data_IF_487160640272
#
_entry.id   IF_487160640272
#
_cell.length_a   1.000
_cell.length_b   1.000
_cell.length_c   1.000
_cell.angle_alpha   90.00
_cell.angle_beta   90.00
_cell.angle_gamma   90.00
#
_symmetry.space_group_name_H-M   'P 1'
#
loop_
_entity.id
_entity.type
_entity.pdbx_description
1 polymer ?
#
# COMPACT_ATOMS: atom_id res chain seq x y z
N UNK A 1 5.02 -37.93 18.83
CA UNK A 1 5.55 -37.15 19.05
C UNK A 1 4.74 -35.12 18.29
N UNK A 2 4.29 -35.16 19.00
CA UNK A 2 3.76 -33.74 18.37
C UNK A 2 4.58 -32.69 18.16
N UNK A 3 4.82 -32.53 16.49
CA UNK A 3 5.57 -30.86 16.32
C UNK A 3 4.78 -29.86 17.38
N UNK A 4 5.84 -28.72 17.69
CA UNK A 4 5.29 -28.03 18.14
C UNK A 4 4.25 -27.14 17.04
N UNK A 5 3.01 -26.87 17.17
CA UNK A 5 2.48 -25.91 16.32
C UNK A 5 3.51 -24.41 16.52
N UNK A 6 3.12 -24.08 15.35
CA UNK A 6 4.11 -22.74 15.27
C UNK A 6 3.39 -21.42 15.66
N UNK A 7 3.28 -21.11 17.07
CA UNK A 7 2.03 -20.23 17.64
C UNK A 7 1.98 -18.86 16.77
N UNK A 8 0.68 -18.89 15.91
CA UNK A 8 0.81 -17.51 15.37
C UNK A 8 1.16 -16.72 16.07
N UNK A 9 2.04 -15.67 15.40
CA UNK A 9 2.22 -14.55 16.24
C UNK A 9 1.90 -13.46 15.45
N UNK A 10 2.11 -12.12 16.44
CA UNK A 10 1.75 -10.66 16.14
C UNK A 10 0.76 -10.53 16.91
N UNK A 11 0.74 -8.85 16.84
CA UNK A 11 -0.55 -8.26 17.64
C UNK A 11 -2.40 -8.50 16.70
N UNK A 12 -2.28 -9.85 15.70
CA UNK A 12 -3.92 -9.90 15.43
C UNK A 12 -4.02 -11.02 15.63
N UNK A 13 -2.96 -11.96 16.51
CA UNK A 13 -2.80 -13.59 16.73
C UNK A 13 -4.29 -13.83 17.56
N UNK A 14 -4.73 -15.09 16.45
CA UNK A 14 -6.28 -15.11 17.30
C UNK A 14 -7.36 -14.53 16.57
N UNK A 15 -7.23 -13.52 15.65
CA UNK A 15 -8.49 -13.08 14.70
C UNK A 15 -8.52 -13.65 13.19
N UNK A 16 -9.57 -14.25 12.77
CA UNK A 16 -9.68 -15.15 11.96
C UNK A 16 -10.31 -14.13 10.93
N UNK A 17 -10.08 -14.74 9.57
CA UNK A 17 -9.81 -13.93 8.37
C UNK A 17 -10.35 -14.58 7.29
N UNK A 18 -11.55 -14.21 6.13
CA UNK A 18 -11.86 -15.23 5.44
C UNK A 18 -11.61 -14.16 3.75
N UNK A 19 -11.46 -14.49 3.22
CA UNK A 19 -10.73 -13.68 1.95
C UNK A 19 -11.57 -14.45 0.80
N UNK A 20 -12.28 -13.66 0.08
CA UNK A 20 -13.02 -14.16 -0.83
C UNK A 20 -11.91 -13.84 -2.00
N UNK A 21 -11.37 -15.05 -2.80
CA UNK A 21 -10.64 -14.86 -3.68
C UNK A 21 -10.48 -13.19 -4.65
N UNK A 22 -9.65 -12.29 -5.23
CA UNK A 22 -9.69 -11.41 -5.70
C UNK A 22 -8.63 -11.00 -6.58
N UNK A 23 -8.45 -9.63 -7.05
CA UNK A 23 -7.09 -9.33 -7.52
C UNK A 23 -6.64 -7.50 -6.20
N UNK A 24 -5.38 -7.34 -6.24
CA UNK A 24 -5.06 -6.09 -6.01
C UNK A 24 -5.16 -5.59 -4.41
N UNK A 25 -6.43 -5.04 -4.33
CA UNK A 25 -6.63 -4.32 -3.02
C UNK A 25 -7.16 -4.99 -1.85
N UNK A 26 -7.26 -6.08 -2.47
CA UNK A 26 -8.04 -7.22 -1.73
C UNK A 26 -7.21 -7.69 -0.45
N UNK A 27 -6.80 -9.15 -1.71
CA UNK A 27 -5.64 -9.79 -1.57
C UNK A 27 -3.79 -9.38 -0.39
N UNK A 28 -4.26 -7.71 -1.30
CA UNK A 28 -2.94 -6.79 -0.24
C UNK A 28 -3.47 -6.84 1.17
N UNK A 29 -4.80 -6.21 1.52
CA UNK A 29 -5.32 -6.10 3.16
C UNK A 29 -5.32 -7.46 3.38
N UNK A 30 -5.48 -8.65 2.87
CA UNK A 30 -5.23 -9.62 3.78
C UNK A 30 -3.91 -10.45 3.88
N UNK A 31 -2.80 -10.15 3.06
CA UNK A 31 -1.70 -9.92 2.84
C UNK A 31 -1.56 -9.69 4.59
N UNK A 32 -1.55 -7.75 4.36
CA UNK A 32 -1.23 -7.54 5.76
C UNK A 32 -1.72 -8.06 7.03
N UNK A 33 -3.08 -8.53 6.49
CA UNK A 33 -3.29 -8.75 8.21
C UNK A 33 -2.46 -10.36 8.75
N UNK A 34 -2.53 -10.82 7.65
CA UNK A 34 -1.71 -12.17 7.55
C UNK A 34 -0.15 -12.10 8.33
N UNK A 35 0.41 -10.93 7.77
CA UNK A 35 1.76 -10.68 8.13
C UNK A 35 2.01 -10.03 9.52
N UNK A 36 0.53 -9.45 10.33
CA UNK A 36 0.54 -9.04 11.69
C UNK A 36 0.06 -10.37 12.51
N UNK A 37 -0.07 -11.38 11.93
CA UNK A 37 -0.88 -12.56 12.96
C UNK A 37 -1.92 -13.19 12.72
N UNK A 38 -3.03 -12.97 11.95
CA UNK A 38 -4.21 -13.10 11.64
C UNK A 38 -4.46 -14.63 11.03
N UNK A 39 -5.18 -15.57 10.98
CA UNK A 39 -5.53 -16.49 10.58
C UNK A 39 -6.52 -16.05 8.96
N UNK A 40 -5.75 -16.56 8.38
CA UNK A 40 -6.40 -16.07 6.87
C UNK A 40 -6.56 -17.08 6.13
N UNK A 41 -7.75 -17.17 5.43
CA UNK A 41 -8.44 -18.21 5.15
C UNK A 41 -8.62 -17.62 3.82
N UNK A 42 -8.21 -18.34 2.32
CA UNK A 42 -8.78 -17.99 1.19
C UNK A 42 -8.91 -18.60 0.40
N UNK A 43 -10.90 -18.53 -0.28
CA UNK A 43 -11.69 -19.21 -0.72
C UNK A 43 -11.53 -18.60 -2.49
N UNK A 44 -10.82 -19.73 -2.88
CA UNK A 44 -10.63 -19.86 -4.45
C UNK A 44 -11.76 -20.88 -5.09
N UNK A 45 -11.87 -20.51 -6.54
CA UNK A 45 -12.25 -21.66 -7.10
C UNK A 45 -11.22 -22.98 -7.49
N UNK A 46 -11.47 -23.98 -7.60
CA UNK A 46 -11.32 -25.31 -7.61
C UNK A 46 -9.87 -25.09 -9.04
N UNK A 47 -9.11 -26.05 -8.62
CA UNK A 47 -7.47 -25.63 -9.51
C UNK A 47 -7.06 -24.35 -9.61
N UNK A 48 -7.38 -23.43 -8.87
CA UNK A 48 -6.22 -21.87 -9.08
C UNK A 48 -5.59 -21.92 -7.64
N UNK A 49 -4.30 -23.13 -7.75
CA UNK A 49 -3.84 -23.00 -6.85
C UNK A 49 -2.34 -21.83 -7.55
N UNK A 50 -2.27 -20.97 -6.35
CA UNK A 50 -1.07 -20.11 -6.81
C UNK A 50 0.33 -20.13 -7.78
N UNK A 51 0.05 -19.72 -9.25
CA UNK A 51 1.30 -19.81 -9.50
C UNK A 51 1.85 -18.45 -10.07
N UNK A 52 3.32 -18.31 -10.29
CA UNK A 52 3.95 -17.18 -10.81
C UNK A 52 3.71 -16.04 -9.75
N UNK A 53 3.15 -15.03 -11.09
CA UNK A 53 3.08 -13.78 -10.32
C UNK A 53 2.70 -13.71 -8.91
N UNK A 54 1.38 -14.29 -8.91
CA UNK A 54 0.38 -14.12 -7.64
C UNK A 54 0.93 -14.98 -6.35
N UNK A 55 1.79 -15.81 -6.69
CA UNK A 55 2.42 -16.49 -5.25
C UNK A 55 3.11 -15.49 -4.21
N UNK A 56 4.01 -14.86 -4.33
CA UNK A 56 4.33 -14.14 -3.45
C UNK A 56 3.01 -12.97 -2.88
N UNK A 57 2.21 -12.82 -3.21
CA UNK A 57 0.74 -11.53 -2.65
C UNK A 57 -0.18 -12.87 -1.85
N UNK A 58 0.31 -14.02 -1.71
CA UNK A 58 -0.98 -15.09 -0.85
C UNK A 58 -0.17 -16.01 0.50
N UNK A 59 1.28 -15.00 0.54
CA UNK A 59 1.75 -15.39 1.92
C UNK A 59 1.08 -15.77 2.84
N UNK A 60 1.65 -16.78 3.77
CA UNK A 60 0.71 -16.77 5.02
C UNK A 60 -1.02 -17.02 5.27
N UNK A 61 -1.57 -17.83 4.28
CA UNK A 61 -2.78 -18.29 4.12
C UNK A 61 -2.80 -19.77 3.87
N UNK A 62 -4.47 -20.22 4.30
CA UNK A 62 -4.98 -21.35 4.28
C UNK A 62 -5.66 -21.09 2.94
N UNK A 63 -5.51 -21.80 2.14
CA UNK A 63 -6.06 -22.21 0.90
C UNK A 63 -7.36 -22.95 0.66
N UNK A 64 -8.64 -22.68 0.26
CA UNK A 64 -9.75 -23.13 0.37
C UNK A 64 -10.37 -23.09 -1.27
N UNK A 65 -10.76 -24.54 -1.65
CA UNK A 65 -11.75 -24.55 -3.10
C UNK A 65 -13.31 -24.57 -2.76
N UNK A 66 -13.82 -23.92 -3.83
CA UNK A 66 -14.83 -23.69 -3.62
C UNK A 66 -15.55 -23.74 -4.34
N UNK A 67 -16.90 -24.05 -5.24
CA UNK A 67 -17.53 -23.72 -5.79
C UNK A 67 -18.92 -22.55 -5.61
N UNK A 68 -18.73 -21.23 -5.79
CA UNK A 68 -19.46 -20.21 -5.47
C UNK A 68 -20.92 -19.85 -6.09
N UNK A 69 -20.66 -21.41 -6.87
CA UNK A 69 -22.33 -21.29 -7.55
C UNK A 69 -22.76 -22.63 -7.32
N UNK A 70 -22.55 -23.59 -6.58
CA UNK A 70 -23.23 -24.69 -5.81
C UNK A 70 -23.73 -24.12 -4.57
N UNK A 71 -25.23 -24.64 -4.05
CA UNK A 71 -25.85 -24.16 -2.97
C UNK A 71 -25.05 -24.95 -1.50
N UNK A 72 -24.13 -25.79 -2.17
CA UNK A 72 -23.70 -26.95 -0.84
C UNK A 72 -22.42 -26.60 -0.40
N UNK A 73 -21.62 -25.78 -1.84
CA UNK A 73 -20.24 -24.94 -0.70
C UNK A 73 -20.69 -23.60 -0.37
N UNK A 74 -21.75 -22.94 -1.07
CA UNK A 74 -21.81 -21.67 -0.38
C UNK A 74 -22.25 -22.29 0.80
N UNK A 75 -23.25 -23.07 1.06
CA UNK A 75 -23.39 -23.53 2.64
C UNK A 75 -22.09 -23.93 3.40
N UNK A 76 -21.65 -24.32 3.09
CA UNK A 76 -20.32 -24.83 3.58
C UNK A 76 -19.13 -23.57 3.94
N UNK A 77 -19.15 -22.57 3.24
CA UNK A 77 -18.67 -21.17 3.13
C UNK A 77 -19.78 -20.46 4.54
N UNK A 78 -20.75 -20.01 4.49
CA UNK A 78 -21.50 -19.76 5.24
C UNK A 78 -21.26 -20.18 7.04
N UNK A 79 -21.24 -21.42 6.73
CA UNK A 79 -20.28 -22.10 8.04
C UNK A 79 -19.00 -21.93 8.70
N UNK A 80 -18.15 -21.52 7.68
CA UNK A 80 -16.99 -20.59 8.32
C UNK A 80 -17.25 -19.53 8.41
N UNK A 81 -18.04 -18.61 7.87
CA UNK A 81 -18.18 -17.51 8.40
C UNK A 81 -18.59 -17.22 9.80
N UNK A 82 -19.67 -18.00 10.18
CA UNK A 82 -19.89 -18.48 11.36
C UNK A 82 -18.59 -17.96 12.58
N UNK A 83 -17.47 -18.53 11.94
CA UNK A 83 -16.68 -18.77 13.35
C UNK A 83 -15.67 -17.98 12.58
N UNK A 84 -15.86 -16.94 11.78
CA UNK A 84 -14.28 -15.64 11.33
C UNK A 84 -14.89 -14.54 12.23
N UNK A 85 -13.99 -13.48 12.43
CA UNK A 85 -14.32 -12.25 12.51
C UNK A 85 -14.35 -10.48 11.64
N UNK A 86 -13.94 -11.23 10.26
CA UNK A 86 -13.42 -10.73 9.20
C UNK A 86 -13.62 -11.46 7.73
N UNK A 87 -14.66 -11.04 7.05
CA UNK A 87 -14.84 -10.93 5.57
C UNK A 87 -14.02 -10.02 4.97
N UNK A 88 -13.64 -10.51 3.82
CA UNK A 88 -13.05 -9.38 2.95
C UNK A 88 -13.41 -10.14 1.68
N UNK A 89 -13.96 -8.98 0.84
CA UNK A 89 -14.52 -9.30 -0.80
C UNK A 89 -14.41 -8.02 -1.77
N UNK A 90 -13.88 -8.28 -2.96
CA UNK A 90 -13.80 -7.32 -4.23
C UNK A 90 -14.25 -7.54 -5.56
N UNK A 91 -15.55 -7.95 -4.68
CA UNK A 91 -15.96 -7.82 -5.93
C UNK A 91 -17.15 -6.43 -6.48
N UNK A 92 -17.19 -6.66 -7.57
CA UNK A 92 -18.34 -5.60 -7.97
C UNK A 92 -19.75 -5.22 -6.91
N UNK A 93 -20.32 -4.27 -6.36
CA UNK A 93 -21.54 -4.34 -6.29
C UNK A 93 -22.64 -5.14 -5.92
N UNK A 94 -23.39 -5.81 -5.68
CA UNK A 94 -24.39 -6.92 -5.74
C UNK A 94 -24.03 -7.97 -6.06
N UNK A 95 -22.71 -8.77 -6.31
CA UNK A 95 -22.08 -9.96 -6.70
C UNK A 95 -22.22 -11.13 -5.75
N UNK A 96 -21.92 -10.80 -4.48
CA UNK A 96 -21.63 -11.47 -3.02
C UNK A 96 -23.42 -11.65 -2.53
N UNK A 97 -24.34 -11.21 -2.97
CA UNK A 97 -25.59 -10.94 -2.76
C UNK A 97 -26.36 -11.78 -3.50
N UNK A 98 -25.93 -11.89 -5.15
CA UNK A 98 -26.43 -12.71 -5.70
C UNK A 98 -25.61 -14.25 -5.78
N UNK A 99 -24.78 -14.27 -4.79
CA UNK A 99 -24.23 -15.63 -4.61
C UNK A 99 -25.04 -15.92 -3.11
N UNK A 100 -25.33 -15.32 -2.30
CA UNK A 100 -25.74 -15.67 -1.01
C UNK A 100 -25.02 -15.40 -0.11
N UNK A 101 -23.88 -14.67 -0.26
CA UNK A 101 -23.08 -14.62 0.73
C UNK A 101 -22.92 -12.69 1.16
N UNK A 102 -23.57 -11.85 0.55
CA UNK A 102 -24.11 -11.10 0.77
C UNK A 102 -23.92 -10.63 2.61
N UNK A 103 -24.11 -8.77 2.93
CA UNK A 103 -23.62 -8.64 4.31
C UNK A 103 -25.22 -9.06 4.97
N UNK A 104 -25.71 -9.50 4.45
CA UNK A 104 -27.49 -9.70 4.91
C UNK A 104 -27.42 -10.95 5.55
N UNK A 105 -27.19 -12.15 5.04
CA UNK A 105 -27.03 -13.44 4.63
C UNK A 105 -25.48 -13.58 6.03
N UNK A 106 -24.52 -12.91 6.09
CA UNK A 106 -23.40 -13.26 6.28
C UNK A 106 -23.42 -12.80 7.78
N UNK A 107 -24.55 -11.71 7.91
CA UNK A 107 -24.70 -11.09 9.17
C UNK A 107 -25.69 -11.63 9.86
N UNK A 108 -26.35 -11.98 9.17
CA UNK A 108 -27.70 -13.06 9.95
C UNK A 108 -27.30 -14.45 10.54
N UNK A 109 -25.72 -15.03 9.96
CA UNK A 109 -25.30 -15.87 10.24
C UNK A 109 -24.67 -15.69 11.23
N UNK A 110 -23.58 -14.53 11.37
CA UNK A 110 -22.47 -13.90 12.12
C UNK A 110 -23.04 -12.42 12.49
N UNK A 111 -23.44 -12.16 13.63
CA UNK A 111 -23.98 -10.70 13.80
C UNK A 111 -22.49 -10.02 14.08
N UNK A 112 -21.51 -10.87 14.38
CA UNK A 112 -20.14 -9.97 15.06
C UNK A 112 -19.28 -10.27 14.26
N UNK A 113 -19.07 -10.60 12.95
CA UNK A 113 -18.47 -10.34 11.44
C UNK A 113 -18.61 -8.81 10.90
N UNK A 114 -16.99 -8.56 10.64
CA UNK A 114 -17.30 -7.16 10.00
C UNK A 114 -16.97 -7.49 8.48
N UNK A 115 -17.86 -7.21 8.21
CA UNK A 115 -17.79 -7.06 6.12
C UNK A 115 -16.89 -6.31 5.44
N UNK A 116 -16.22 -6.56 5.48
CA UNK A 116 -15.12 -5.70 4.32
C UNK A 116 -15.32 -5.67 2.40
N UNK A 117 -15.99 -4.58 2.44
CA UNK A 117 -15.87 -4.37 0.62
C UNK A 117 -15.20 -3.31 0.15
N UNK A 118 -14.23 -4.09 -0.74
CA UNK A 118 -13.22 -3.41 -1.59
C UNK A 118 -13.37 -3.12 -3.07
N UNK A 119 -14.20 -2.62 -3.28
CA UNK A 119 -13.84 -1.41 -4.76
C UNK A 119 -13.20 -0.09 -4.98
N UNK A 120 -13.58 0.16 -6.34
CA UNK A 120 -12.90 1.18 -6.77
C UNK A 120 -13.65 2.83 -6.35
N UNK A 121 -15.16 2.20 -6.75
CA UNK A 121 -16.20 3.38 -6.89
C UNK A 121 -16.75 3.65 -5.71
N UNK A 122 -16.79 2.73 -4.68
CA UNK A 122 -18.08 2.15 -3.69
C UNK A 122 -18.88 1.76 -3.85
N UNK A 123 -19.71 1.54 -2.66
CA UNK A 123 -21.20 0.54 -3.11
C UNK A 123 -22.51 1.00 -3.74
N UNK A 124 -22.41 2.76 -3.37
CA UNK A 124 -23.20 3.43 -4.15
C UNK A 124 -22.71 4.76 -5.03
N UNK A 125 -23.73 5.32 -5.86
CA UNK A 125 -23.00 6.15 -6.54
C UNK A 125 -23.15 5.98 -8.04
N UNK A 126 -23.47 7.13 -8.91
CA UNK A 126 -23.64 6.54 -10.49
C UNK A 126 -22.16 5.73 -10.83
N UNK A 127 -21.30 5.25 -10.58
CA UNK A 127 -19.87 4.88 -10.97
C UNK A 127 -20.38 3.68 -9.70
N UNK A 128 -20.69 3.15 -9.51
CA UNK A 128 -20.50 2.02 -8.55
C UNK A 128 -20.57 0.50 -9.40
N UNK A 129 -21.07 0.41 -10.10
CA UNK A 129 -21.13 -0.57 -10.95
C UNK A 129 -20.16 -0.79 -12.34
N UNK A 130 -19.71 0.17 -12.55
CA UNK A 130 -19.24 0.42 -13.73
C UNK A 130 -17.21 -0.01 -12.98
N UNK A 131 -16.68 -0.63 -14.36
CA UNK A 131 -15.26 -1.42 -14.42
C UNK A 131 -14.48 -0.18 -14.24
N UNK A 132 -12.75 -0.32 -13.75
CA UNK A 132 -12.30 0.91 -13.79
C UNK A 132 -10.97 -0.33 -12.95
N UNK A 133 -9.83 0.33 -13.29
CA UNK A 133 -8.57 0.19 -12.80
C UNK A 133 -8.10 1.20 -11.38
N UNK A 134 -7.01 1.07 -10.63
CA UNK A 134 -6.22 2.14 -10.04
C UNK A 134 -6.30 3.48 -10.80
N UNK A 135 -5.96 3.63 -11.75
CA UNK A 135 -5.75 5.27 -13.02
C UNK A 135 -7.30 5.67 -13.07
N UNK A 136 -8.00 4.99 -12.89
CA UNK A 136 -9.51 5.53 -13.40
C UNK A 136 -10.00 5.96 -11.96
N UNK A 137 -9.55 5.55 -11.04
CA UNK A 137 -10.37 6.00 -9.52
C UNK A 137 -8.99 7.56 -9.17
N UNK A 138 -8.42 7.07 -9.58
CA UNK A 138 -7.72 8.44 -8.83
C UNK A 138 -7.63 9.71 -10.31
N UNK A 139 -8.19 9.35 -11.17
CA UNK A 139 -8.30 10.34 -12.53
C UNK A 139 -9.36 11.28 -11.79
N UNK A 140 -10.46 10.54 -11.53
CA UNK A 140 -12.03 11.87 -10.91
C UNK A 140 -11.65 12.23 -9.58
N UNK A 141 -10.25 11.72 -9.14
CA UNK A 141 -9.57 12.69 -7.68
C UNK A 141 -9.34 14.34 -7.70
N UNK A 142 -8.73 14.56 -9.35
CA UNK A 142 -7.71 15.66 -8.86
C UNK A 142 -6.19 14.84 -8.71
N UNK A 143 -5.96 13.47 -8.05
CA UNK A 143 -4.51 13.13 -7.77
C UNK A 143 -3.84 12.43 -9.05
N UNK A 144 -4.71 11.64 -10.17
CA UNK A 144 -3.09 12.20 -11.08
C UNK A 144 -3.10 12.94 -11.86
N UNK A 145 -4.08 13.89 -11.80
CA UNK A 145 -4.01 15.23 -12.85
C UNK A 145 -2.46 16.19 -12.16
N UNK A 146 -2.24 15.80 -11.09
CA UNK A 146 -1.35 16.51 -10.11
C UNK A 146 0.13 15.70 -10.07
N UNK A 147 -0.11 14.66 -11.08
CA UNK A 147 1.13 14.06 -10.72
C UNK A 147 2.05 13.69 -12.41
N UNK A 148 3.17 14.35 -12.19
CA UNK A 148 4.13 14.81 -13.35
C UNK A 148 4.83 15.75 -13.31
N UNK A 149 5.46 15.67 -15.04
CA UNK A 149 6.15 17.07 -14.86
C UNK A 149 5.53 18.01 -15.45
N UNK A 150 5.87 19.20 -15.37
CA UNK A 150 5.16 20.49 -16.11
C UNK A 150 5.15 20.59 -17.34
N UNK A 151 4.25 20.65 -18.40
CA UNK A 151 4.05 20.48 -19.94
C UNK A 151 3.92 19.18 -20.54
N UNK A 152 3.92 18.20 -19.13
CA UNK A 152 3.85 16.72 -19.64
C UNK A 152 2.54 16.09 -20.00
N UNK A 153 2.09 15.17 -20.20
CA UNK A 153 0.74 14.31 -19.64
C UNK A 153 0.99 13.95 -18.43
N UNK A 154 -0.14 14.03 -17.40
CA UNK A 154 -0.09 13.08 -16.55
C UNK A 154 0.05 11.38 -16.41
N UNK A 155 1.02 11.27 -15.15
CA UNK A 155 2.01 9.98 -15.09
C UNK A 155 1.09 8.57 -14.11
N UNK A 156 0.84 7.77 -14.14
CA UNK A 156 0.58 6.50 -13.06
C UNK A 156 1.40 7.03 -12.07
N UNK A 157 1.62 6.75 -10.35
CA UNK A 157 2.07 6.25 -9.81
C UNK A 157 2.07 4.70 -9.33
N UNK A 158 2.39 4.00 -10.61
CA UNK A 158 2.21 2.50 -10.48
C UNK A 158 0.58 2.37 -10.12
N UNK A 159 0.30 1.67 -9.17
CA UNK A 159 -0.99 1.15 -8.54
C UNK A 159 -0.97 1.49 -6.99
N UNK A 160 -0.11 2.39 -6.43
CA UNK A 160 0.52 3.05 -5.37
C UNK A 160 -0.57 3.76 -4.67
N UNK A 161 -1.32 4.97 -5.61
CA UNK A 161 -2.15 5.48 -4.82
C UNK A 161 -4.17 4.96 -4.95
N UNK A 162 -3.88 4.57 -5.82
CA UNK A 162 -5.44 4.12 -5.95
C UNK A 162 -5.81 2.72 -4.76
N UNK A 163 -5.23 1.45 -5.30
CA UNK A 163 -5.05 -0.17 -4.94
C UNK A 163 -4.03 0.01 -3.80
N UNK A 164 -3.16 0.58 -3.60
CA UNK A 164 -2.55 0.28 -1.93
C UNK A 164 -2.61 1.03 -1.08
N UNK A 165 -2.58 2.66 -1.48
CA UNK A 165 -2.12 3.88 0.43
C UNK A 165 -4.05 4.20 0.15
N UNK A 166 -4.98 4.25 -0.95
CA UNK A 166 -6.05 4.29 -1.04
C UNK A 166 -7.07 3.55 -0.79
N UNK A 167 -6.88 2.70 -1.25
CA UNK A 167 -7.72 0.81 -1.11
C UNK A 167 -7.38 0.33 0.13
N UNK A 168 -6.70 -0.92 -0.10
CA UNK A 168 -6.57 -1.94 0.89
C UNK A 168 -5.70 -1.17 2.17
N UNK A 169 -5.15 0.21 2.39
CA UNK A 169 -4.51 0.13 3.28
C UNK A 169 -5.98 1.16 4.46
N UNK A 170 -6.98 1.52 3.37
CA UNK A 170 -8.01 2.32 4.22
C UNK A 170 -9.13 1.37 4.43
N UNK A 171 -9.06 -0.34 3.52
CA UNK A 171 -9.55 -1.14 4.32
C UNK A 171 -9.57 -1.37 5.90
N UNK A 172 -7.77 -1.85 5.19
CA UNK A 172 -7.20 -2.32 6.66
C UNK A 172 -7.43 -1.57 7.98
N UNK A 173 -7.29 -0.10 8.17
CA UNK A 173 -7.97 0.94 8.72
C UNK A 173 -9.34 0.36 9.38
N UNK A 174 -10.09 0.51 8.32
CA UNK A 174 -11.76 0.13 9.05
C UNK A 174 -11.78 -1.05 9.23
N UNK A 175 -11.47 -2.28 8.84
CA UNK A 175 -11.34 -3.45 9.78
C UNK A 175 -10.93 -3.01 11.00
N UNK A 176 -9.91 -3.19 11.66
CA UNK A 176 -9.13 -2.28 12.79
C UNK A 176 -10.09 -1.66 13.30
N UNK A 177 -10.76 -0.81 13.11
CA UNK A 177 -11.54 0.22 13.74
C UNK A 177 -13.05 -0.61 13.95
N UNK A 178 -13.17 -1.39 13.24
CA UNK A 178 -14.64 -2.10 13.72
C UNK A 178 -14.15 -3.04 14.45
N UNK A 179 -13.12 -3.99 14.34
CA UNK A 179 -12.57 -4.77 15.11
C UNK A 179 -12.40 -4.30 16.54
N UNK A 180 -11.83 -2.91 16.67
CA UNK A 180 -12.26 -1.93 18.25
C UNK A 180 -13.89 -1.93 18.77
N UNK A 181 -14.35 -1.02 17.95
CA UNK A 181 -15.93 -0.58 18.37
C UNK A 181 -16.58 -2.46 18.75
N UNK A 182 -16.95 -3.13 18.20
CA UNK A 182 -17.19 -4.35 18.47
C UNK A 182 -17.26 -4.87 20.22
N UNK A 183 -15.79 -4.26 20.51
CA UNK A 183 -15.14 -4.47 21.71
C UNK A 183 -16.08 -4.36 22.83
N UNK A 184 -16.68 -2.95 22.53
CA UNK A 184 -17.70 -2.56 23.49
C UNK A 184 -19.11 -2.66 22.93
N UNK A 185 -19.73 -2.53 21.74
CA UNK A 185 -20.80 -3.05 21.15
C UNK A 185 -21.08 -4.51 20.82
N UNK A 186 -20.00 -5.27 20.78
CA UNK A 186 -20.38 -6.62 20.70
C UNK A 186 -21.29 -7.29 18.96
N UNK A 187 -20.64 -6.15 18.66
CA UNK A 187 -21.88 -6.77 17.07
C UNK A 187 -20.67 -5.98 16.16
N UNK A 188 -20.55 -6.91 14.71
CA UNK A 188 -19.92 -6.29 13.59
C UNK A 188 -20.45 -5.21 12.66
N UNK A 189 -19.98 -4.80 11.55
CA UNK A 189 -20.78 -4.02 10.81
C UNK A 189 -19.87 -4.04 9.14
N UNK A 190 -20.66 -3.73 8.63
CA UNK A 190 -20.21 -3.32 6.92
C UNK A 190 -18.58 -2.05 6.77
N UNK A 191 -18.00 -2.61 6.06
CA UNK A 191 -17.16 -1.58 6.01
C UNK A 191 -17.11 -1.03 4.63
N UNK A 192 -17.22 -0.32 3.98
CA UNK A 192 -17.35 0.37 2.53
C UNK A 192 -16.06 0.72 2.36
N UNK A 193 -14.90 0.18 1.60
CA UNK A 193 -13.54 0.61 1.64
C UNK A 193 -13.62 1.13 0.08
N UNK A 194 -13.66 2.39 -0.72
CA UNK A 194 -13.78 2.76 -2.18
C UNK A 194 -12.31 3.26 -2.06
N UNK A 195 -11.53 2.95 -3.38
CA UNK A 195 -10.20 3.38 -3.66
C UNK A 195 -10.60 5.07 -4.07
N UNK A 196 -11.66 5.57 -4.63
CA UNK A 196 -11.30 6.67 -4.73
C UNK A 196 -11.41 8.20 -3.56
N UNK A 197 -12.30 7.16 -2.22
CA UNK A 197 -12.54 8.35 -1.41
C UNK A 197 -11.17 8.26 -0.78
N UNK A 198 -10.50 7.08 -0.58
CA UNK A 198 -9.31 6.85 0.05
C UNK A 198 -8.21 7.62 -0.29
N UNK A 199 -7.97 7.29 -1.98
CA UNK A 199 -7.53 8.36 -2.80
C UNK A 199 -7.50 10.01 -2.25
N UNK A 200 -8.92 10.50 -2.03
CA UNK A 200 -8.97 11.76 -1.82
C UNK A 200 -8.77 12.22 -0.28
N UNK A 201 -8.95 11.34 0.77
CA UNK A 201 -8.20 11.17 1.69
C UNK A 201 -6.30 11.35 2.14
N UNK A 202 -6.01 10.37 1.41
CA UNK A 202 -4.54 10.17 1.58
C UNK A 202 -4.03 11.27 0.94
N UNK A 203 -4.70 12.36 -0.24
CA UNK A 203 -4.45 13.62 -0.89
C UNK A 203 -4.91 14.85 0.21
N UNK A 204 -5.60 14.84 1.25
CA UNK A 204 -5.88 15.57 2.33
C UNK A 204 -4.91 16.80 2.45
N UNK A 205 -3.66 16.39 2.81
CA UNK A 205 -2.89 17.91 2.46
C UNK A 205 -3.10 18.57 1.70
N UNK A 206 -2.93 18.16 0.43
CA UNK A 206 -2.72 18.67 -0.97
C UNK A 206 -4.65 19.89 -1.27
N UNK A 207 -5.38 19.18 -1.07
CA UNK A 207 -6.64 19.20 -1.19
C UNK A 207 -6.65 20.64 -0.11
N UNK A 208 -6.30 20.62 1.48
CA UNK A 208 -6.05 21.63 2.03
C UNK A 208 -5.27 22.82 1.72
N UNK A 209 -3.58 22.56 1.23
CA UNK A 209 -3.05 23.84 0.76
C UNK A 209 -3.90 24.35 -0.64
N UNK A 210 -4.31 23.88 -1.96
CA UNK A 210 -5.30 23.82 -2.66
C UNK A 210 -6.45 24.85 -1.93
N UNK A 211 -7.56 24.79 -1.26
CA UNK A 211 -8.33 25.27 -0.18
C UNK A 211 -7.86 26.74 0.53
N UNK A 212 -6.55 26.82 0.73
CA UNK A 212 -5.67 27.76 1.65
C UNK A 212 -5.38 28.96 0.32
N UNK A 213 -4.87 28.04 -0.93
CA UNK A 213 -4.05 28.90 -1.89
C UNK A 213 -2.55 28.50 -2.21
N UNK A 214 -2.20 27.61 -1.75
CA UNK A 214 -0.89 27.36 -1.37
C UNK A 214 -0.41 26.26 -2.40
N UNK A 215 -1.68 25.46 -2.91
CA UNK A 215 -1.26 24.92 -3.79
C UNK A 215 -2.13 25.03 -5.36
N UNK A 216 -1.45 25.24 -6.64
CA UNK A 216 -1.78 25.56 -7.84
C UNK A 216 -1.96 23.99 -8.39
N UNK A 217 -3.35 24.02 -9.39
CA UNK A 217 -3.69 22.71 -10.16
C UNK A 217 -2.87 22.81 -11.35
N UNK A 218 -2.13 23.84 -11.66
CA UNK A 218 -1.00 23.39 -12.82
C UNK A 218 0.01 21.91 -11.92
N UNK A 219 0.87 21.46 -12.79
CA UNK A 219 1.30 20.38 -11.94
C UNK A 219 2.94 20.59 -12.58
N UNK A 220 3.42 20.40 -11.72
CA UNK A 220 5.13 20.12 -11.59
C UNK A 220 5.35 22.02 -11.06
N UNK A 221 4.74 22.93 -10.59
CA UNK A 221 5.15 24.26 -9.61
C UNK A 221 4.66 24.39 -8.91
N UNK A 222 4.46 23.42 -7.32
CA UNK A 222 4.26 23.43 -6.28
C UNK A 222 5.25 23.26 -5.44
N UNK A 223 5.08 22.94 -4.68
CA UNK A 223 6.19 22.24 -3.54
C UNK A 223 7.12 20.97 -3.66
N UNK A 224 6.11 20.28 -3.68
CA UNK A 224 6.08 18.72 -3.47
C UNK A 224 6.07 17.93 -4.67
N UNK A 225 5.88 18.42 -5.88
CA UNK A 225 5.38 18.10 -7.30
C UNK A 225 6.41 17.94 -8.17
N UNK A 226 7.75 18.63 -7.95
CA UNK A 226 8.86 19.34 -8.69
C UNK A 226 8.86 20.38 -8.86
N UNK A 227 7.75 20.95 -8.64
CA UNK A 227 8.37 22.89 -9.07
C UNK A 227 9.41 23.33 -8.04
N UNK A 228 10.45 22.87 -7.51
CA UNK A 228 11.10 23.59 -6.32
C UNK A 228 12.51 22.61 -6.44
N UNK A 229 13.45 23.87 -6.72
CA UNK A 229 15.12 22.86 -6.87
C UNK A 229 15.37 22.25 -6.17
N UNK A 230 14.60 22.19 -4.93
CA UNK A 230 14.81 21.53 -3.51
C UNK A 230 14.37 20.48 -2.70
N UNK A 231 13.11 20.43 -3.87
CA UNK A 231 12.80 18.82 -3.61
C UNK A 231 12.12 18.34 -5.58
N UNK A 232 13.15 17.51 -5.66
CA UNK A 232 13.01 16.98 -7.37
C UNK A 232 14.49 15.93 -6.80
N UNK A 233 14.74 15.17 -8.66
CA UNK A 233 15.50 14.61 -8.64
C UNK A 233 16.29 15.13 -9.81
N UNK A 234 17.92 14.70 -9.85
CA UNK A 234 18.92 15.50 -10.98
C UNK A 234 19.41 14.09 -11.51
N UNK A 235 19.62 14.13 -12.75
CA UNK A 235 20.48 13.12 -12.96
C UNK A 235 21.87 13.64 -13.09
N UNK A 236 22.92 12.33 -12.75
CA UNK A 236 24.21 12.36 -12.58
C UNK A 236 25.13 11.74 -13.58
N UNK A 237 26.68 12.29 -13.80
CA UNK A 237 27.27 11.59 -14.53
C UNK A 237 26.99 10.61 -15.07
N UNK A 238 26.87 9.57 -14.39
CA UNK A 238 26.44 8.19 -15.23
C UNK A 238 25.14 8.01 -15.43
N UNK A 239 24.16 8.87 -15.55
CA UNK A 239 23.35 8.78 -16.33
C UNK A 239 21.95 8.29 -15.04
N UNK A 240 22.57 8.06 -13.87
CA UNK A 240 21.39 7.27 -12.58
C UNK A 240 21.33 9.01 -11.74
N UNK A 241 20.58 8.85 -11.03
CA UNK A 241 19.16 9.84 -10.27
C UNK A 241 19.66 10.29 -8.86
N UNK A 242 20.16 10.93 -7.97
CA UNK A 242 20.00 11.57 -6.48
C UNK A 242 18.97 12.29 -6.55
N UNK A 243 17.81 11.91 -5.73
CA UNK A 243 16.86 12.96 -4.98
C UNK A 243 16.81 13.85 -3.72
N UNK A 244 16.74 14.85 -4.23
CA UNK A 244 16.57 16.17 -3.16
C UNK A 244 15.55 16.07 -2.31
N UNK A 245 15.28 16.45 -0.94
CA UNK A 245 14.34 16.86 -0.31
C UNK A 245 14.69 17.92 0.83
N UNK A 246 15.29 18.82 0.24
CA UNK A 246 15.97 19.80 1.51
C UNK A 246 15.65 21.27 1.71
N UNK A 247 14.17 20.95 2.20
CA UNK A 247 13.06 21.76 2.51
C UNK A 247 13.56 22.88 3.31
N UNK A 248 14.00 22.17 4.76
CA UNK A 248 14.28 23.57 5.39
C UNK A 248 15.42 24.09 5.75
N UNK A 249 15.86 25.26 5.58
CA UNK A 249 16.71 26.32 5.47
C UNK A 249 18.26 25.61 5.39
N UNK A 250 18.10 25.12 6.75
CA UNK A 250 19.21 24.81 7.62
C UNK A 250 20.05 23.43 6.78
N UNK A 251 18.99 23.02 6.66
CA UNK A 251 19.52 21.25 4.83
C UNK A 251 19.59 21.78 3.84
N UNK A 252 18.79 23.13 3.20
CA UNK A 252 19.33 23.78 1.96
C UNK A 252 20.71 24.05 2.21
N UNK A 253 21.04 25.00 3.27
CA UNK A 253 22.63 24.96 3.28
C UNK A 253 23.10 24.23 3.26
N UNK A 254 23.10 22.69 3.83
CA UNK A 254 24.07 21.49 3.75
C UNK A 254 24.24 20.84 2.23
N UNK A 255 22.63 21.33 1.40
CA UNK A 255 22.55 20.53 0.44
C UNK A 255 23.91 22.08 -0.68
N UNK A 256 23.79 23.00 -0.71
CA UNK A 256 24.94 23.98 -1.20
C UNK A 256 26.36 24.08 -0.73
N UNK A 257 26.68 23.59 0.66
CA UNK A 257 27.50 23.30 0.77
C UNK A 257 28.49 21.70 0.27
N UNK A 258 27.44 20.57 0.17
CA UNK A 258 27.96 19.41 -0.41
C UNK A 258 27.87 19.36 -1.96
N UNK A 259 27.10 20.39 -2.49
CA UNK A 259 27.20 20.78 -3.90
C UNK A 259 28.56 21.70 -4.12
N UNK A 260 29.29 21.98 -3.19
CA UNK A 260 30.05 23.28 -3.40
C UNK A 260 29.61 24.54 -4.32
N UNK A 261 28.78 25.09 -3.79
CA UNK A 261 27.94 26.49 -4.71
C UNK A 261 28.28 27.22 -3.21
N UNK A 262 28.56 28.80 -3.37
CA UNK A 262 28.41 30.08 -2.97
C UNK A 262 27.16 30.15 -2.82
N UNK A 263 26.34 30.15 -1.58
CA UNK A 263 25.30 31.30 -1.75
C UNK A 263 24.93 32.60 -2.03
N UNK A 264 26.20 33.30 -2.19
CA UNK A 264 25.94 34.19 -2.25
C UNK A 264 26.02 34.62 -3.73
N UNK A 265 24.22 35.33 -4.00
CA UNK A 265 23.92 35.90 -5.18
C UNK A 265 23.25 35.50 -5.63
N UNK A 266 22.45 33.97 -5.36
CA UNK A 266 21.63 33.11 -5.44
C UNK A 266 20.15 33.81 -5.19
N UNK A 267 19.06 33.39 -5.75
CA UNK A 267 17.75 33.61 -5.96
C UNK A 267 17.39 32.89 -4.41
N UNK A 268 16.71 33.73 -3.47
CA UNK A 268 15.94 33.14 -2.47
C UNK A 268 15.33 31.46 -2.57
N UNK A 269 15.07 30.78 -1.82
CA UNK A 269 15.32 29.26 -2.27
C UNK A 269 13.85 29.02 -2.48
N UNK A 270 12.60 29.90 -1.72
CA UNK A 270 11.48 29.66 -1.70
C UNK A 270 10.89 30.71 -3.22
N UNK A 271 11.54 31.29 -3.34
CA UNK A 271 11.48 32.20 -4.22
C UNK A 271 10.96 31.64 -5.74
N UNK A 272 9.47 31.61 -6.14
CA UNK A 272 8.98 30.80 -7.96
C UNK A 272 9.96 31.71 -8.73
N UNK A 273 10.66 32.76 -8.62
CA UNK A 273 10.93 33.12 -10.09
C UNK A 273 12.59 32.69 -9.86
N UNK A 274 13.38 32.15 -9.16
CA UNK A 274 14.19 31.91 -8.84
C UNK A 274 14.39 30.53 -9.10
N UNK A 275 13.06 29.85 -9.10
CA UNK A 275 13.32 27.90 -9.08
C UNK A 275 14.00 27.60 -10.91
N UNK A 276 13.63 27.94 -12.05
CA UNK A 276 14.89 27.75 -13.21
C UNK A 276 16.06 27.96 -13.14
N UNK A 277 16.85 29.37 -12.54
CA UNK A 277 17.99 29.18 -12.39
C UNK A 277 18.68 28.09 -11.37
N UNK A 278 17.91 28.35 -9.66
CA UNK A 278 18.63 27.06 -8.92
C UNK A 278 18.59 25.77 -9.40
N UNK A 279 17.17 25.02 -10.09
CA UNK A 279 17.55 23.96 -11.06
C UNK A 279 18.35 23.65 -12.23
N UNK A 280 18.83 24.66 -12.82
CA UNK A 280 19.63 24.96 -13.27
C UNK A 280 21.47 24.55 -12.82
N UNK A 281 21.49 25.56 -11.90
CA UNK A 281 22.81 25.67 -11.32
C UNK A 281 22.99 23.99 -10.60
N UNK A 282 21.42 23.76 -9.96
CA UNK A 282 21.71 21.95 -9.30
C UNK A 282 22.27 20.80 -10.46
N UNK A 283 21.29 21.01 -11.29
CA UNK A 283 21.60 20.16 -12.71
C UNK A 283 23.13 20.13 -13.34
N UNK A 284 23.59 21.22 -13.62
CA UNK A 284 25.05 21.39 -13.89
C UNK A 284 26.08 21.03 -12.30
N UNK A 285 25.67 20.93 -11.25
CA UNK A 285 26.95 20.40 -10.40
C UNK A 285 26.55 19.11 -10.10
N UNK A 286 25.52 18.39 -9.82
CA UNK A 286 24.95 16.72 -10.11
C UNK A 286 25.20 15.99 -11.34
N UNK A 287 25.42 16.60 -12.33
CA UNK A 287 26.17 15.86 -13.66
C UNK A 287 27.65 15.52 -13.61
N UNK A 288 28.46 16.36 -12.73
CA UNK A 288 29.61 16.53 -12.35
C UNK A 288 30.48 15.20 -11.87
N UNK A 289 29.64 14.36 -10.89
CA UNK A 289 29.54 13.19 -10.40
C UNK A 289 28.70 12.28 -10.45
N UNK A 290 29.45 10.72 -10.15
CA UNK A 290 28.05 9.68 -10.30
C UNK A 290 27.06 9.73 -9.29
N UNK A 291 26.34 9.03 -9.44
CA UNK A 291 25.42 9.00 -8.43
C UNK A 291 26.20 8.46 -7.20
N UNK A 292 27.00 7.54 -6.91
CA UNK A 292 27.44 6.91 -5.74
C UNK A 292 28.76 7.59 -5.29
N UNK A 293 29.44 8.69 -6.45
CA UNK A 293 29.92 9.93 -5.66
C UNK A 293 29.57 10.86 -4.51
N UNK A 294 28.26 10.84 -5.36
CA UNK A 294 27.21 12.05 -4.55
C UNK A 294 26.84 11.23 -3.03
N UNK A 295 26.29 10.37 -3.42
CA UNK A 295 25.76 9.51 -1.88
C UNK A 295 27.37 9.26 -0.73
N UNK A 296 28.30 9.50 -1.42
CA UNK A 296 29.74 9.12 -0.20
C UNK A 296 30.19 10.79 0.08
N UNK A 297 29.31 11.65 -0.82
CA UNK A 297 29.65 13.24 -0.46
C UNK A 297 28.60 13.67 0.93
N UNK A 298 27.73 13.36 0.67
CA UNK A 298 26.09 13.47 1.47
C UNK A 298 25.94 12.21 2.97
N UNK A 299 26.68 11.49 2.47
CA UNK A 299 26.38 10.43 4.28
C UNK A 299 26.98 10.86 5.09
N UNK A 300 26.42 10.87 5.90
CA UNK A 300 25.74 11.62 7.85
C UNK A 300 25.65 12.67 7.53
N UNK A 301 25.38 13.69 6.38
CA UNK A 301 24.63 15.22 6.75
C UNK A 301 23.16 14.90 6.71
N UNK A 302 22.28 15.88 6.99
CA UNK A 302 21.28 16.56 6.83
C UNK A 302 21.30 17.01 5.98
N UNK A 303 21.62 16.85 4.29
CA UNK A 303 21.51 17.74 3.46
C UNK A 303 20.18 17.14 2.98
N UNK A 304 19.52 16.31 3.06
CA UNK A 304 18.31 15.44 2.65
C UNK A 304 18.70 14.99 1.23
N UNK A 305 19.79 14.71 1.36
CA UNK A 305 20.12 14.04 -0.31
C UNK A 305 20.31 12.70 -0.70
N UNK A 306 19.64 11.95 -1.25
CA UNK A 306 19.78 10.29 -1.45
C UNK A 306 20.12 9.70 -2.83
N UNK A 307 20.48 8.60 -3.04
CA UNK A 307 20.90 7.31 -4.50
C UNK A 307 19.62 7.21 -4.61
N UNK A 308 18.55 7.39 -5.79
CA UNK A 308 17.78 6.64 -6.36
C UNK A 308 18.24 5.57 -6.70
N UNK A 309 17.69 4.41 -5.97
CA UNK A 309 17.94 3.04 -6.16
C UNK A 309 17.02 2.13 -7.05
N UNK A 310 17.83 0.95 -8.09
CA UNK A 310 16.68 0.58 -8.94
C UNK A 310 16.19 -0.64 -7.57
N UNK A 311 15.42 -1.70 -7.76
CA UNK A 311 15.32 -2.72 -6.70
C UNK A 311 15.85 -3.99 -6.68
N UNK A 312 16.82 -4.04 -7.21
CA UNK A 312 18.24 -4.36 -7.42
C UNK A 312 19.31 -4.22 -6.08
N UNK A 313 19.42 -2.80 -6.68
CA UNK A 313 19.88 -1.93 -5.58
C UNK A 313 20.26 -1.85 -4.34
N UNK A 314 18.49 -1.78 -4.03
CA UNK A 314 17.76 -1.90 -2.60
C UNK A 314 18.15 -2.57 -1.86
N UNK A 315 18.07 -4.11 -2.73
CA UNK A 315 18.46 -5.32 -1.60
C UNK A 315 20.03 -5.40 -1.26
N UNK A 316 20.62 -4.23 -1.58
CA UNK A 316 22.37 -4.27 -1.33
C UNK A 316 22.30 -3.40 -0.34
N UNK A 317 21.05 -2.37 -0.40
CA UNK A 317 21.67 -1.13 0.69
C UNK A 317 21.66 -1.79 2.43
N UNK A 318 22.81 -0.50 3.04
CA UNK A 318 23.05 -1.06 4.50
C UNK A 318 22.06 -0.72 5.30
N UNK A 319 20.92 0.33 4.80
CA UNK A 319 19.58 0.86 6.13
C UNK A 319 18.82 -0.24 5.87
N UNK A 320 18.40 -1.31 4.71
CA UNK A 320 17.42 -1.85 4.44
C UNK A 320 17.73 -3.44 4.89
N UNK A 321 18.88 -3.30 5.16
CA UNK A 321 19.81 -4.90 5.46
C UNK A 321 19.87 -4.70 6.84
N UNK A 322 20.46 -3.61 7.54
CA UNK A 322 20.49 -3.40 8.98
C UNK A 322 18.74 -3.43 9.57
N UNK A 323 17.82 -2.79 8.51
CA UNK A 323 16.40 -2.89 9.27
C UNK A 323 16.24 -4.34 9.43
N UNK A 324 16.25 -5.35 8.63
CA UNK A 324 15.85 -6.56 7.73
C UNK A 324 14.77 -6.18 6.60
N UNK A 325 14.32 -4.91 6.24
CA UNK A 325 12.83 -4.81 5.57
C UNK A 325 12.75 -5.48 4.29
N UNK A 326 13.89 -6.79 3.58
CA UNK A 326 13.34 -7.43 2.88
C UNK A 326 14.30 -8.42 3.27
N UNK A 327 13.18 -9.78 2.97
CA UNK A 327 12.82 -10.72 3.39
C UNK A 327 13.08 -12.02 2.06
N UNK A 328 13.97 -12.75 2.25
CA UNK A 328 13.46 -14.29 1.48
C UNK A 328 12.35 -15.13 1.83
N UNK A 329 11.70 -15.39 0.71
CA UNK A 329 10.20 -16.18 0.83
C UNK A 329 9.84 -16.67 -0.23
N UNK A 330 9.92 -18.26 -0.12
CA UNK A 330 9.98 -19.24 -1.08
C UNK A 330 11.00 -18.55 -2.14
N UNK A 331 12.47 -18.80 -1.96
CA UNK A 331 13.72 -17.79 -3.15
C UNK A 331 13.31 -16.08 -3.85
N UNK A 332 12.34 -15.90 -3.14
CA UNK A 332 11.68 -14.56 -3.73
C UNK A 332 11.99 -13.97 -2.55
N UNK A 333 12.71 -12.48 -3.35
CA UNK A 333 12.75 -11.60 -2.35
C UNK A 333 11.53 -10.36 -1.93
N UNK A 334 11.19 -10.36 -0.74
CA UNK A 334 9.95 -9.47 -0.26
C UNK A 334 9.93 -8.55 0.57
N UNK A 335 8.69 -7.94 1.03
CA UNK A 335 8.89 -7.30 2.21
C UNK A 335 8.96 -7.86 3.33
N UNK A 336 9.40 -7.33 4.73
CA UNK A 336 9.38 -7.96 5.81
C UNK A 336 7.98 -7.39 6.52
N UNK A 337 7.41 -8.12 7.56
CA UNK A 337 5.84 -7.66 7.85
C UNK A 337 6.03 -6.50 8.39
N UNK A 338 5.03 -5.20 7.91
CA UNK A 338 5.13 -3.53 9.16
C UNK A 338 3.73 -2.95 9.18
N UNK A 339 3.67 -2.52 10.04
CA UNK A 339 4.76 -1.77 11.10
C UNK A 339 5.73 -2.85 12.27
N UNK A 340 6.18 -2.68 13.33
CA UNK A 340 7.44 -3.22 13.94
C UNK A 340 6.42 -2.67 15.75
N UNK A 341 6.49 -4.22 16.10
CA UNK A 341 5.78 -4.24 17.73
C UNK A 341 6.58 -4.20 18.19
N UNK A 342 7.23 -3.53 19.76
CA UNK A 342 7.89 -4.47 20.38
C UNK A 342 7.62 -5.06 21.12
N UNK A 343 6.71 -5.61 22.03
CA UNK A 343 6.48 -6.63 22.60
C UNK A 343 5.50 -8.23 22.01
N UNK A 344 4.70 -7.76 20.94
CA UNK A 344 4.19 -8.60 20.22
C UNK A 344 4.72 -8.63 18.51
N UNK A 345 5.99 -9.10 18.60
CA UNK A 345 6.44 -9.25 16.75
C UNK A 345 5.90 -9.97 15.76
N UNK A 346 5.67 -9.46 14.60
CA UNK A 346 5.44 -9.94 13.79
C UNK A 346 6.46 -10.94 13.16
N UNK A 347 5.15 -12.56 12.86
CA UNK A 347 6.37 -13.77 12.32
C UNK A 347 7.22 -13.55 11.34
N UNK A 348 8.00 -14.62 10.81
CA UNK A 348 7.83 -15.18 9.46
C UNK A 348 6.95 -15.48 8.84
N UNK A 349 6.69 -14.91 7.37
CA UNK A 349 5.65 -14.95 6.81
C UNK A 349 5.93 -16.83 6.22
N UNK A 350 5.01 -17.46 6.06
CA UNK A 350 5.22 -18.61 6.01
C UNK A 350 4.85 -18.52 3.60
N UNK A 351 5.63 -18.94 3.20
CA UNK A 351 4.97 -19.46 2.00
C UNK A 351 3.87 -19.79 1.59
N UNK A 352 2.53 -19.36 0.08
CA UNK A 352 1.41 -20.12 -0.21
C UNK A 352 1.49 -21.66 -0.35
N UNK A 353 0.33 -22.05 0.82
CA UNK A 353 -0.19 -23.68 0.53
C UNK A 353 0.38 -23.98 -0.96
N UNK A 354 0.78 -24.67 -1.17
CA UNK A 354 1.09 -26.15 -2.92
C UNK A 354 -0.54 -26.88 -3.10
N UNK A 355 -1.47 -26.97 -1.83
CA UNK A 355 -2.42 -27.62 -1.97
C UNK A 355 -3.48 -27.16 -0.84
N UNK A 356 -5.01 -27.11 -1.83
CA UNK A 356 -5.74 -26.90 -0.69
C UNK A 356 -6.34 -27.61 0.15
N UNK A 357 -6.63 -27.29 1.08
CA UNK A 357 -7.04 -27.45 2.85
C UNK A 357 -8.90 -27.95 2.37
N UNK A 358 -9.10 -29.02 3.29
CA UNK A 358 -10.66 -28.86 2.70
C UNK A 358 -11.18 -28.11 3.79
N UNK A 359 -12.34 -27.91 3.39
CA UNK A 359 -12.65 -26.79 4.51
C UNK A 359 -13.79 -26.89 5.79
N UNK A 360 -13.81 -28.28 6.18
CA UNK A 360 -14.17 -29.20 6.87
C UNK A 360 -13.36 -28.56 8.34
N UNK A 361 -11.86 -28.94 7.67
CA UNK A 361 -10.80 -29.11 8.69
C UNK A 361 -10.23 -27.45 9.23
N UNK A 362 -10.40 -26.84 8.67
CA UNK A 362 -10.62 -25.21 9.02
C UNK A 362 -11.32 -24.85 10.10
N UNK A 363 -10.23 -24.47 10.95
CA UNK A 363 -10.97 -23.91 12.29
C UNK A 363 -11.74 -24.87 13.31
N UNK A 364 -11.22 -25.86 13.01
CA UNK A 364 -12.02 -27.74 13.42
C UNK A 364 -11.64 -27.80 15.06
N UNK A 365 -12.34 -27.66 15.69
CA UNK A 365 -11.95 -27.63 17.35
C UNK A 365 -11.57 -29.31 17.97
#
# INVERSE_FOLDING_TARGET
>A
MSTPSTAVKGPLAGIRVIELAGIGPGPHAALLLADLGADVVRIQRAGQIPGGFDRPQQRGRTIVEANLKDPADIAKVLGLIEKADVLIEGFRPGVTERMGLGPDEALARNPRLIYGRMTGWGQEGPLADRAGHDINYISITGVLHAIGRKGERPVPPLNMVGDFGGGSMFLVFGLLAALVERQSSGKGQVVDAAMVDGALALSHMIWGMRGYGAWSDERGVNLLDTGMSFYDTYETADGKYMAVGSIEPQFYAQLLAGLDINPEGLPYQLDPAGQETLKKLFTERFLTKTRDEWAEIFVGTDACVSPVLTFEEATRNEHIAARGSLIEVDNITQHAPAPRFSRTPNGIPTPPPSEATPIESVWAN
#
